data_IF_562090106868
#
_entry.id   IF_562090106868
#
_cell.length_a   1.000
_cell.length_b   1.000
_cell.length_c   1.000
_cell.angle_alpha   90.00
_cell.angle_beta   90.00
_cell.angle_gamma   90.00
#
_symmetry.space_group_name_H-M   'P 1'
#
loop_
_entity.id
_entity.type
_entity.pdbx_description
1 polymer ?
#
# COMPACT_ATOMS: atom_id res chain seq x y z
N UNK A 1 -22.78 -25.77 -10.30
CA UNK A 1 -22.77 -26.80 -8.83
C UNK A 1 -22.37 -26.06 -7.92
N UNK A 2 -22.91 -25.86 -6.41
CA UNK A 2 -22.13 -25.47 -5.08
C UNK A 2 -21.01 -26.35 -4.95
N UNK A 3 -20.42 -25.38 -4.17
CA UNK A 3 -18.73 -25.56 -3.89
C UNK A 3 -18.34 -24.43 -3.10
N UNK A 4 -16.65 -24.94 -2.02
CA UNK A 4 -16.65 -23.78 -1.62
C UNK A 4 -16.30 -22.51 -1.80
N UNK A 5 -16.61 -21.19 -1.43
CA UNK A 5 -16.22 -19.90 -2.00
C UNK A 5 -15.01 -19.36 -0.78
N UNK A 6 -14.09 -19.30 -1.11
CA UNK A 6 -12.77 -18.06 -0.53
C UNK A 6 -12.25 -19.44 -0.23
N UNK A 7 -10.68 -19.14 0.48
CA UNK A 7 -9.73 -19.46 0.33
C UNK A 7 -9.23 -19.64 -0.36
N UNK A 8 -9.14 -18.69 -1.36
CA UNK A 8 -8.39 -18.38 -2.18
C UNK A 8 -6.86 -17.37 -2.39
N UNK A 9 -5.60 -17.20 -2.65
CA UNK A 9 -5.48 -16.04 -3.00
C UNK A 9 -5.68 -14.98 -4.00
N UNK A 10 -5.90 -13.59 -3.85
CA UNK A 10 -6.61 -12.50 -4.57
C UNK A 10 -5.62 -11.61 -4.31
N UNK A 11 -5.26 -10.46 -5.20
CA UNK A 11 -4.78 -9.51 -5.33
C UNK A 11 -5.70 -8.23 -5.75
N UNK A 12 -5.72 -7.18 -4.80
CA UNK A 12 -6.68 -5.42 -4.75
C UNK A 12 -4.93 -5.07 -5.79
N UNK A 13 -5.48 -4.40 -6.86
CA UNK A 13 -4.50 -3.65 -7.15
C UNK A 13 -4.54 -2.17 -7.86
N UNK A 14 -4.17 -1.28 -7.92
CA UNK A 14 -3.67 0.05 -7.47
C UNK A 14 -4.23 0.97 -6.46
N UNK A 15 -3.85 -0.17 -5.57
CA UNK A 15 -3.70 0.25 -3.92
C UNK A 15 -2.75 2.06 -3.46
N UNK A 16 -3.63 2.90 -3.15
CA UNK A 16 -2.65 3.74 -2.69
C UNK A 16 -2.15 3.22 -1.27
N UNK A 17 -0.85 4.09 -1.33
CA UNK A 17 -0.21 4.40 0.06
C UNK A 17 -0.58 5.95 0.79
N UNK A 18 -1.60 5.95 1.71
CA UNK A 18 -1.92 6.56 2.51
C UNK A 18 -0.93 8.19 4.04
N UNK A 19 -0.16 7.06 4.09
CA UNK A 19 0.37 6.96 5.23
C UNK A 19 1.61 6.43 5.50
N UNK A 20 2.63 6.89 5.98
CA UNK A 20 3.74 5.99 6.59
C UNK A 20 4.26 6.43 7.93
N UNK A 21 4.10 5.67 9.02
CA UNK A 21 4.57 5.52 10.26
C UNK A 21 6.19 4.54 10.34
N UNK A 22 6.93 5.27 10.36
CA UNK A 22 8.31 4.53 10.71
C UNK A 22 8.87 4.27 12.03
N UNK A 23 8.07 5.05 13.19
CA UNK A 23 8.87 4.56 13.90
C UNK A 23 8.01 3.67 14.38
N UNK A 24 6.42 3.33 14.31
CA UNK A 24 5.91 1.75 14.29
C UNK A 24 6.07 1.22 13.32
N UNK A 25 6.64 1.40 12.16
CA UNK A 25 6.86 0.37 10.69
C UNK A 25 5.14 0.14 10.20
N UNK A 26 4.53 1.27 10.52
CA UNK A 26 2.90 1.09 9.75
C UNK A 26 3.25 1.28 8.43
N UNK A 27 1.92 1.02 7.94
CA UNK A 27 1.64 1.63 6.60
C UNK A 27 0.39 1.19 6.14
N UNK A 28 -0.46 2.62 6.17
CA UNK A 28 -1.66 2.55 5.85
C UNK A 28 -2.11 2.85 4.31
N UNK A 29 -2.79 2.36 4.44
CA UNK A 29 -3.50 1.88 2.67
C UNK A 29 -5.03 2.37 2.60
N UNK A 30 -4.93 3.10 1.45
CA UNK A 30 -6.18 3.96 1.38
C UNK A 30 -6.93 2.44 0.69
N UNK A 31 -8.00 2.32 0.94
CA UNK A 31 -8.96 0.92 0.42
C UNK A 31 -9.00 -0.40 1.36
N UNK A 32 -9.58 -1.17 0.90
CA UNK A 32 -9.77 -2.68 1.29
C UNK A 32 -8.46 -3.80 0.95
N UNK A 33 -7.86 -4.65 1.80
CA UNK A 33 -7.23 -5.47 1.90
C UNK A 33 -7.32 -7.08 2.00
N UNK A 34 -7.53 -8.29 0.68
CA UNK A 34 -8.28 -9.33 1.29
C UNK A 34 -7.90 -10.26 2.62
N UNK A 35 -8.57 -10.92 3.14
CA UNK A 35 -8.43 -11.70 4.28
C UNK A 35 -8.85 -11.06 5.67
N UNK A 36 -8.76 -11.50 6.82
CA UNK A 36 -9.39 -11.01 8.02
C UNK A 36 -8.12 -10.14 8.51
N UNK A 37 -8.63 -9.44 9.80
CA UNK A 37 -7.18 -8.56 10.07
C UNK A 37 -6.46 -9.82 11.22
N UNK A 38 -5.31 -9.32 10.90
CA UNK A 38 -4.22 -9.99 11.60
C UNK A 38 -3.62 -10.95 10.87
N UNK A 39 -4.05 -11.10 9.51
CA UNK A 39 -3.36 -12.41 8.34
C UNK A 39 -2.48 -11.60 7.77
N UNK A 40 -1.19 -12.40 7.18
CA UNK A 40 -0.35 -12.10 6.44
C UNK A 40 -0.47 -11.16 5.15
N UNK A 41 0.04 -10.60 4.53
CA UNK A 41 -0.14 -10.04 2.90
C UNK A 41 1.27 -9.39 2.64
N UNK A 42 0.92 -9.79 1.44
CA UNK A 42 2.23 -9.48 0.29
C UNK A 42 1.71 -8.35 0.10
N UNK A 43 2.92 -7.14 -0.74
CA UNK A 43 3.12 -5.84 -0.50
C UNK A 43 4.29 -5.77 -1.41
N UNK A 44 3.99 -5.50 -3.11
CA UNK A 44 5.13 -4.69 -3.85
C UNK A 44 4.07 -3.95 -4.78
N UNK A 45 5.24 -3.16 -5.29
CA UNK A 45 4.69 -2.34 -6.74
C UNK A 45 3.94 -2.28 -7.68
N UNK A 46 3.25 -1.77 -8.29
CA UNK A 46 2.44 -1.41 -9.04
C UNK A 46 2.75 -2.03 -9.81
N UNK A 47 1.94 -2.92 -10.86
CA UNK A 47 2.16 -3.31 -12.33
C UNK A 47 1.74 -2.07 -13.29
N UNK A 48 0.17 -2.07 -12.94
CA UNK A 48 -0.23 -1.01 -14.13
C UNK A 48 0.07 0.34 -14.01
N UNK A 49 0.24 0.86 -12.40
CA UNK A 49 0.20 2.18 -12.31
C UNK A 49 1.85 2.33 -11.78
N UNK A 50 3.20 1.95 -12.37
CA UNK A 50 4.31 1.87 -12.06
C UNK A 50 4.79 3.12 -10.79
N UNK A 51 5.01 2.93 -9.90
CA UNK A 51 5.27 4.18 -9.45
C UNK A 51 6.75 5.18 -10.26
N UNK A 52 7.16 6.01 -10.06
CA UNK A 52 8.24 7.07 -10.62
C UNK A 52 9.80 6.21 -10.14
N UNK A 53 9.90 5.47 -10.69
CA UNK A 53 11.16 4.87 -9.82
C UNK A 53 12.71 5.55 -10.11
N UNK A 54 12.68 7.13 -10.56
CA UNK A 54 13.87 7.87 -10.21
C UNK A 54 13.23 8.36 -8.92
N UNK A 55 12.63 8.89 -8.23
CA UNK A 55 12.25 9.37 -6.86
C UNK A 55 11.93 8.05 -5.76
N UNK A 56 11.97 7.32 -5.82
CA UNK A 56 11.44 6.24 -4.77
C UNK A 56 13.36 5.24 -4.39
N UNK A 57 13.93 5.24 -3.21
CA UNK A 57 14.67 4.59 -2.79
C UNK A 57 15.34 3.23 -3.53
N UNK A 58 16.51 3.00 -3.79
CA UNK A 58 16.71 1.57 -4.89
C UNK A 58 18.31 1.53 -4.07
N UNK A 59 18.74 0.56 -3.58
CA UNK A 59 17.65 -1.25 -3.63
C UNK A 59 16.51 -0.81 -2.27
N UNK A 60 16.80 -0.45 -1.51
CA UNK A 60 15.68 -0.04 -0.56
C UNK A 60 15.83 1.24 0.29
N UNK A 61 14.92 1.48 1.16
CA UNK A 61 14.84 2.58 2.27
C UNK A 61 16.31 2.08 3.52
N UNK A 62 16.85 3.05 3.57
CA UNK A 62 18.00 2.65 4.53
C UNK A 62 17.60 3.76 5.85
N UNK A 63 17.34 3.56 6.90
CA UNK A 63 17.13 4.29 8.28
C UNK A 63 18.87 4.64 8.43
N UNK A 64 19.34 6.06 8.39
CA UNK A 64 20.47 6.65 9.03
C UNK A 64 20.19 7.04 10.15
N UNK A 65 20.61 7.22 11.24
CA UNK A 65 20.55 7.03 12.63
C UNK A 65 19.90 8.27 12.83
N UNK A 66 19.76 9.54 12.34
CA UNK A 66 19.57 10.60 12.59
C UNK A 66 18.13 11.37 11.71
N UNK A 67 17.82 10.58 10.83
CA UNK A 67 16.59 10.88 10.25
C UNK A 67 15.17 11.22 11.35
N UNK A 68 14.93 11.95 10.93
CA UNK A 68 13.51 12.23 11.87
C UNK A 68 12.22 10.76 11.86
N UNK A 69 11.73 10.13 12.83
CA UNK A 69 10.67 9.52 12.60
C UNK A 69 9.49 10.32 12.17
N UNK A 70 9.64 11.10 11.76
CA UNK A 70 8.16 11.84 11.16
C UNK A 70 6.80 11.14 10.50
N UNK A 71 5.90 11.56 11.01
CA UNK A 71 4.74 10.50 9.91
C UNK A 71 4.73 11.36 8.50
N UNK A 72 4.75 10.53 7.72
CA UNK A 72 4.83 10.69 6.07
C UNK A 72 3.52 10.41 5.50
N UNK A 73 2.93 11.97 5.35
CA UNK A 73 1.41 11.57 5.00
C UNK A 73 1.42 12.23 3.32
N UNK A 74 1.15 11.32 2.32
CA UNK A 74 1.01 11.45 1.30
C UNK A 74 -0.12 12.77 0.85
N UNK A 75 0.26 13.45 0.10
CA UNK A 75 -0.15 13.99 -1.52
C UNK A 75 -1.12 13.57 -1.89
N UNK A 76 -2.53 13.62 -1.19
CA UNK A 76 -3.83 12.63 -1.41
C UNK A 76 -4.22 14.18 -2.46
N UNK A 77 -4.74 13.80 -4.11
CA UNK A 77 -5.09 14.88 -4.54
C UNK A 77 -7.05 14.53 -3.77
N UNK A 78 -7.60 15.52 -4.25
CA UNK A 78 -9.05 15.65 -3.90
C UNK A 78 -9.77 14.57 -3.54
N UNK A 79 -9.77 13.92 -5.04
CA UNK A 79 -11.09 12.94 -5.65
C UNK A 79 -10.22 11.58 -5.41
N UNK A 80 -11.06 10.55 -4.72
CA UNK A 80 -10.76 8.79 -4.58
C UNK A 80 -10.79 7.97 -5.88
N UNK A 81 -9.49 7.78 -5.97
CA UNK A 81 -9.03 6.95 -7.84
C UNK A 81 -10.15 6.00 -7.98
N UNK A 82 -11.48 5.93 -6.49
CA UNK A 82 -12.33 4.44 -6.67
C UNK A 82 -13.23 5.27 -6.97
N UNK A 83 -13.38 6.64 -6.89
CA UNK A 83 -15.20 7.38 -7.03
C UNK A 83 -14.96 7.83 -8.69
N UNK A 84 -13.41 7.70 -9.16
CA UNK A 84 -13.07 8.00 -10.91
C UNK A 84 -13.67 7.52 -11.86
N UNK A 85 -13.86 5.89 -11.65
CA UNK A 85 -14.51 4.75 -12.37
C UNK A 85 -15.91 5.23 -13.18
N UNK A 86 -16.78 5.91 -12.70
CA UNK A 86 -17.56 5.82 -13.61
C UNK A 86 -18.20 7.11 -14.34
#
# INVERSE_FOLDING_TARGET
>A
MPGRMGGVQRTVKNVWVYHIDPARNLLYLKGQVPGPQGSFVFVKDSIYKKPNTTLLPFPTYFAQGDESEDLLIADLGDIDPFMVAD
#
